data_IF_354288416987
#
_entry.id   IF_354288416987
#
_cell.length_a   1.000
_cell.length_b   1.000
_cell.length_c   1.000
_cell.angle_alpha   90.00
_cell.angle_beta   90.00
_cell.angle_gamma   90.00
#
_symmetry.space_group_name_H-M   'P 1'
#
loop_
_entity.id
_entity.type
_entity.pdbx_description
1 polymer ?
#
# COMPACT_ATOMS: atom_id res chain seq x y z
N UNK A 1 5.25 -1.01 13.42
CA UNK A 1 4.09 -1.61 13.02
C UNK A 1 4.23 -3.55 12.58
N UNK A 2 4.33 -4.37 12.93
CA UNK A 2 4.82 -5.52 12.26
C UNK A 2 3.74 -5.66 11.68
N UNK A 3 3.60 -7.15 11.34
CA UNK A 3 3.27 -8.02 10.60
C UNK A 3 1.87 -8.20 10.34
N UNK A 4 1.42 -8.45 11.61
CA UNK A 4 -0.29 -9.08 11.80
C UNK A 4 -0.65 -7.55 12.01
N UNK A 5 -0.58 -6.69 12.97
CA UNK A 5 -0.92 -5.74 13.13
C UNK A 5 -1.38 -4.72 11.51
N UNK A 6 -0.11 -5.16 10.30
CA UNK A 6 -0.53 -4.53 9.09
C UNK A 6 -1.40 -5.18 8.48
N UNK A 7 -1.40 -6.28 8.71
CA UNK A 7 -2.30 -7.13 7.62
C UNK A 7 -4.11 -7.10 8.15
N UNK A 8 -3.98 -6.79 9.45
CA UNK A 8 -4.98 -6.69 10.08
C UNK A 8 -5.65 -5.15 9.61
N UNK A 9 -4.80 -4.44 9.95
CA UNK A 9 -5.56 -2.78 9.23
C UNK A 9 -5.60 -3.13 7.85
N UNK A 10 -5.14 -3.68 6.31
CA UNK A 10 -5.76 -4.18 5.80
C UNK A 10 -7.22 -4.84 5.63
N UNK A 11 -7.29 -5.68 6.23
CA UNK A 11 -8.62 -6.19 6.42
C UNK A 11 -9.71 -5.81 6.39
N UNK A 12 -9.29 -4.52 7.44
CA UNK A 12 -10.12 -3.78 8.36
C UNK A 12 -10.90 -2.79 7.73
N UNK A 13 -10.10 -2.05 6.45
CA UNK A 13 -10.24 -1.16 5.03
C UNK A 13 -10.35 -2.25 4.47
N UNK A 14 -10.59 -3.33 4.38
CA UNK A 14 -11.30 -4.42 3.49
C UNK A 14 -10.31 -4.02 1.70
N UNK A 15 -9.34 -4.04 2.04
CA UNK A 15 -7.85 -4.44 0.85
C UNK A 15 -7.99 -6.01 0.03
N UNK A 16 -8.12 -6.10 -1.00
CA UNK A 16 -7.85 -6.94 -1.84
C UNK A 16 -6.98 -7.78 -1.11
N UNK A 17 -6.70 -8.54 -0.16
CA UNK A 17 -5.92 -9.72 0.21
C UNK A 17 -5.66 -10.46 -0.91
N UNK A 18 -6.03 -11.00 -1.47
CA UNK A 18 -5.90 -12.15 -2.68
C UNK A 18 -4.96 -11.07 -3.92
N UNK A 19 -5.35 -9.60 -4.11
CA UNK A 19 -4.15 -9.11 -5.03
C UNK A 19 -2.56 -8.78 -4.49
N UNK A 20 -2.39 -9.52 -3.03
CA UNK A 20 -0.78 -9.37 -2.75
C UNK A 20 -0.24 -10.35 -3.01
N UNK A 21 0.82 -9.95 -4.19
CA UNK A 21 2.12 -11.07 -4.09
C UNK A 21 3.10 -11.46 -3.08
N UNK A 22 3.27 -10.21 -2.64
CA UNK A 22 4.60 -10.10 -1.91
C UNK A 22 4.36 -8.86 -1.10
N UNK A 23 4.69 -8.90 0.26
CA UNK A 23 4.77 -8.20 1.32
C UNK A 23 6.58 -7.98 1.56
N UNK A 24 7.11 -6.63 1.49
CA UNK A 24 7.98 -6.48 2.13
C UNK A 24 8.12 -5.06 3.29
N UNK A 25 9.57 -6.00 4.33
CA UNK A 25 9.61 -5.22 5.14
C UNK A 25 10.90 -4.27 5.48
N UNK A 26 10.82 -2.99 5.97
CA UNK A 26 11.78 -2.49 6.12
C UNK A 26 12.13 -2.39 7.48
N UNK A 27 13.05 -2.24 7.92
CA UNK A 27 13.84 -1.90 9.12
C UNK A 27 13.37 -0.96 9.85
N UNK A 28 12.75 0.69 9.14
CA UNK A 28 12.57 1.78 9.60
C UNK A 28 10.75 1.53 10.56
N UNK A 29 10.55 0.49 10.04
CA UNK A 29 9.15 0.11 10.47
C UNK A 29 7.79 0.48 9.56
N UNK A 30 8.33 0.44 7.88
CA UNK A 30 7.17 0.30 7.18
C UNK A 30 6.98 -0.99 6.39
N UNK A 31 6.19 -0.72 5.74
CA UNK A 31 5.54 -2.04 4.69
C UNK A 31 5.62 -1.85 2.95
N UNK A 32 6.35 -2.54 2.16
CA UNK A 32 5.44 -2.24 0.62
C UNK A 32 4.92 -3.45 0.49
N UNK A 33 4.20 -3.29 -0.61
CA UNK A 33 3.16 -4.66 -1.21
C UNK A 33 3.61 -4.67 -2.68
N UNK A 34 3.55 -5.84 -2.87
CA UNK A 34 3.49 -5.82 -4.35
C UNK A 34 1.93 -6.59 -5.09
N UNK A 35 1.33 -6.22 -6.17
CA UNK A 35 0.12 -6.74 -6.02
C UNK A 35 0.58 -7.61 -7.21
N UNK A 36 -0.43 -8.95 -7.42
CA UNK A 36 -0.67 -9.56 -8.76
C UNK A 36 -0.08 -9.07 -10.09
N UNK A 37 -0.57 -8.00 -9.96
CA UNK A 37 -0.09 -7.46 -11.28
C UNK A 37 1.20 -6.69 -11.69
N UNK A 38 2.00 -7.02 -10.67
CA UNK A 38 3.59 -6.34 -10.47
C UNK A 38 3.48 -5.05 -9.95
N UNK A 39 2.23 -4.30 -9.61
CA UNK A 39 2.10 -3.14 -9.30
C UNK A 39 2.82 -3.17 -7.43
N UNK A 40 3.63 -1.87 -7.08
CA UNK A 40 4.54 -2.02 -5.65
C UNK A 40 3.74 -0.53 -5.14
N UNK A 41 3.07 -0.58 -4.37
CA UNK A 41 2.44 0.20 -3.25
C UNK A 41 3.45 0.24 -1.71
N UNK A 42 4.42 1.40 -1.20
CA UNK A 42 4.81 2.05 -0.42
C UNK A 42 4.28 2.99 0.35
N UNK A 43 4.50 2.13 1.68
CA UNK A 43 3.14 3.10 2.72
C UNK A 43 4.39 3.52 3.50
N UNK A 44 3.51 4.29 4.50
CA UNK A 44 4.18 5.51 5.36
C UNK A 44 4.95 4.45 6.70
N UNK A 45 5.67 4.59 7.48
CA UNK A 45 6.07 4.78 8.56
C UNK A 45 4.36 4.92 9.58
N UNK A 46 4.11 5.72 9.44
CA UNK A 46 2.80 6.38 10.39
C UNK A 46 1.53 7.23 9.58
N UNK A 47 0.87 6.72 9.82
CA UNK A 47 -0.67 6.89 9.52
C UNK A 47 -1.04 6.05 8.17
N UNK A 48 -0.72 4.76 8.45
CA UNK A 48 -0.64 3.85 7.64
C UNK A 48 -2.05 3.68 7.56
N UNK A 49 -2.81 3.65 8.69
CA UNK A 49 -4.08 3.05 8.10
C UNK A 49 -4.73 4.47 6.86
N UNK A 50 -4.76 5.56 7.02
CA UNK A 50 -5.25 6.26 5.80
C UNK A 50 -4.28 6.62 5.33
N UNK A 51 -3.17 5.86 4.95
CA UNK A 51 -2.34 5.35 3.61
C UNK A 51 -3.56 4.47 2.87
N UNK A 52 -3.40 3.22 3.58
CA UNK A 52 -4.07 2.03 3.27
C UNK A 52 -5.55 2.49 2.40
N UNK A 53 -6.67 3.52 3.45
CA UNK A 53 -7.42 3.60 2.58
C UNK A 53 -7.69 4.74 1.53
N UNK A 54 -6.37 5.01 1.26
CA UNK A 54 -5.89 5.83 -0.04
C UNK A 54 -5.76 5.16 -0.91
N UNK A 55 -4.91 4.12 -0.94
CA UNK A 55 -4.64 3.01 -1.77
C UNK A 55 -5.48 2.78 -1.85
N UNK A 56 -6.86 1.86 -1.79
CA UNK A 56 -7.82 1.48 -2.19
C UNK A 56 -8.47 2.16 -3.10
N UNK A 57 -8.85 3.74 -2.83
CA UNK A 57 -9.03 4.57 -3.66
C UNK A 57 -8.43 4.75 -5.46
N UNK A 58 -6.95 5.00 -5.44
CA UNK A 58 -6.36 4.96 -6.06
C UNK A 58 -6.67 3.88 -6.74
N UNK A 59 -6.12 2.48 -6.38
CA UNK A 59 -6.36 1.59 -6.99
C UNK A 59 -7.72 1.41 -7.80
N UNK A 60 -8.97 1.76 -8.03
CA UNK A 60 -9.99 1.97 -8.25
C UNK A 60 -10.19 2.61 -9.52
N UNK A 61 -8.71 3.65 -9.70
CA UNK A 61 -9.18 4.96 -10.72
C UNK A 61 -8.09 4.06 -12.31
N UNK A 62 -8.46 4.51 -13.22
CA UNK A 62 -8.15 3.56 -14.19
C UNK A 62 -6.40 4.15 -14.31
N UNK A 63 -6.26 5.61 -14.23
CA UNK A 63 -5.13 6.38 -14.69
C UNK A 63 -3.88 5.62 -13.65
N UNK A 64 -4.14 5.19 -12.35
CA UNK A 64 -3.29 4.07 -11.61
C UNK A 64 -2.72 3.06 -12.24
N UNK A 65 -3.57 2.18 -13.09
CA UNK A 65 -2.99 1.12 -13.39
C UNK A 65 -2.00 0.71 -14.25
N UNK A 66 -1.61 2.18 -14.98
CA UNK A 66 -0.17 2.43 -16.14
C UNK A 66 1.21 2.76 -14.95
N UNK A 67 0.78 2.87 -13.81
CA UNK A 67 2.06 2.80 -13.08
C UNK A 67 2.71 1.89 -12.06
N UNK A 68 3.95 1.73 -11.88
CA UNK A 68 4.87 0.51 -11.74
C UNK A 68 4.80 0.93 -10.20
N UNK A 69 4.74 1.88 -9.76
CA UNK A 69 5.26 1.90 -8.02
C UNK A 69 4.35 2.94 -7.47
N UNK A 70 3.38 3.16 -7.00
CA UNK A 70 2.35 4.21 -6.07
C UNK A 70 2.94 4.63 -4.52
N UNK A 71 3.73 5.76 -4.92
CA UNK A 71 4.87 5.93 -3.02
C UNK A 71 3.65 6.58 -2.15
N UNK A 72 3.36 6.26 -1.30
CA UNK A 72 2.53 6.94 -0.14
C UNK A 72 3.20 6.95 0.85
N UNK A 73 4.91 7.50 1.19
CA UNK A 73 5.41 7.38 2.11
C UNK A 73 5.33 8.76 2.73
N UNK A 74 5.32 9.62 1.90
CA UNK A 74 4.88 10.92 2.43
C UNK A 74 3.43 11.28 2.37
N UNK A 75 3.04 11.32 3.68
CA UNK A 75 1.42 12.14 4.04
C UNK A 75 0.93 13.04 3.29
N UNK A 76 -0.22 12.81 2.49
CA UNK A 76 -0.54 13.99 1.71
C UNK A 76 0.48 14.53 0.36
N UNK A 77 1.09 13.47 -0.01
CA UNK A 77 1.85 13.33 -1.37
C UNK A 77 1.41 11.92 -1.06
N UNK A 78 1.48 12.07 -3.10
CA UNK A 78 1.11 10.64 -4.09
C UNK A 78 2.09 10.71 -5.21
N UNK A 79 3.18 10.25 -5.03
CA UNK A 79 4.28 9.82 -5.90
C UNK A 79 4.34 8.84 -6.89
N UNK A 80 4.23 8.78 -8.16
CA UNK A 80 3.86 7.75 -9.25
C UNK A 80 5.48 7.50 -10.18
N UNK A 81 5.77 6.12 -10.36
CA UNK A 81 6.30 5.78 -11.27
C UNK A 81 5.95 4.79 -12.13
#
# INVERSE_FOLDING_TARGET
LNFLNFFKLLKKNSFSINNIENFYFFKVGRWDIQLTNNQIIKFPKSKTNEAIKQSIELLKRKDFKNYNIIDLRIYGKIVTE
#
